data_IF_597956056952
#
_entry.id   IF_597956056952
#
_cell.length_a   1.000
_cell.length_b   1.000
_cell.length_c   1.000
_cell.angle_alpha   90.00
_cell.angle_beta   90.00
_cell.angle_gamma   90.00
#
_symmetry.space_group_name_H-M   'P 1'
#
loop_
_entity.id
_entity.type
_entity.pdbx_description
1 polymer ?
#
# COMPACT_ATOMS: atom_id res chain seq x y z
N UNK A 1 0.07 0.67 55.86
CA UNK A 1 -1.13 -0.15 54.72
C UNK A 1 -1.38 0.58 53.21
N UNK A 2 -2.21 2.33 53.87
CA UNK A 2 -2.88 2.93 52.78
C UNK A 2 -1.71 3.26 51.68
N UNK A 3 -0.74 3.49 52.16
CA UNK A 3 0.39 3.70 50.72
C UNK A 3 0.62 2.73 49.97
N UNK A 4 0.99 1.65 50.48
CA UNK A 4 1.31 0.23 49.76
C UNK A 4 -0.08 0.14 48.67
N UNK A 5 -1.29 0.04 49.14
CA UNK A 5 -2.38 0.00 48.48
C UNK A 5 -2.80 0.88 47.27
N UNK A 6 -2.41 2.52 47.24
CA UNK A 6 -2.10 3.78 46.66
C UNK A 6 -0.96 3.06 45.22
N UNK A 7 0.00 2.78 45.61
CA UNK A 7 1.19 2.13 44.89
C UNK A 7 1.07 0.96 44.00
N UNK A 8 -0.14 -0.16 44.75
CA UNK A 8 -0.76 -0.80 43.94
C UNK A 8 -1.53 -1.04 42.91
N UNK A 9 -2.37 0.20 43.28
CA UNK A 9 -3.31 0.50 42.18
C UNK A 9 -2.58 1.32 40.92
N UNK A 10 -1.79 2.07 41.27
CA UNK A 10 -1.15 3.18 40.19
C UNK A 10 -0.26 2.28 39.34
N UNK A 11 0.19 1.36 40.16
CA UNK A 11 1.40 0.07 39.03
C UNK A 11 -0.09 -0.58 37.99
N UNK A 12 -0.80 -0.96 38.69
CA UNK A 12 -1.86 -1.55 38.12
C UNK A 12 -2.67 -0.64 36.75
N UNK A 13 -2.69 0.01 36.84
CA UNK A 13 -3.44 1.64 36.20
C UNK A 13 -2.18 1.96 35.28
N UNK A 14 -1.06 1.66 35.27
CA UNK A 14 0.12 1.81 34.44
C UNK A 14 0.50 0.32 33.53
N UNK A 15 -0.24 -0.85 33.82
CA UNK A 15 0.16 -1.88 33.34
C UNK A 15 -1.54 -1.89 32.29
N UNK A 16 -2.48 -1.25 33.02
CA UNK A 16 -3.71 -1.16 31.98
C UNK A 16 -3.36 -0.58 30.89
N UNK A 17 -2.61 0.72 30.62
CA UNK A 17 -2.34 1.50 29.39
C UNK A 17 -1.72 0.70 28.25
N UNK A 18 -0.98 -0.53 29.00
CA UNK A 18 0.12 -1.21 27.94
C UNK A 18 -0.40 -2.47 26.92
N UNK A 19 -1.92 -3.15 27.61
CA UNK A 19 -2.31 -4.52 27.51
C UNK A 19 -3.24 -4.71 26.63
N UNK A 20 -3.93 -3.08 25.25
CA UNK A 20 -4.70 -3.43 25.08
C UNK A 20 -4.12 -2.70 23.61
N UNK A 21 -2.78 -2.84 23.45
CA UNK A 21 -2.41 -2.78 21.85
C UNK A 21 -2.48 -4.37 21.06
N UNK A 22 -3.82 -5.11 21.23
CA UNK A 22 -4.21 -6.00 20.40
C UNK A 22 -3.63 -5.89 18.96
N UNK A 23 -2.34 -5.56 18.51
CA UNK A 23 -1.92 -5.31 17.12
C UNK A 23 -3.42 -6.37 16.35
N UNK A 24 -3.72 -5.80 16.01
CA UNK A 24 -4.83 -6.49 14.71
C UNK A 24 -3.94 -7.50 13.81
N UNK A 25 -4.60 -8.88 13.51
CA UNK A 25 -3.79 -10.25 13.23
C UNK A 25 -3.75 -9.56 11.54
N UNK A 26 -2.25 -9.24 11.29
CA UNK A 26 -2.01 -9.08 9.90
C UNK A 26 -0.95 -10.17 9.07
N UNK A 27 -1.41 -10.56 8.17
CA UNK A 27 -0.75 -11.48 7.20
C UNK A 27 0.56 -10.89 6.93
N UNK A 28 2.13 -11.38 6.83
CA UNK A 28 3.16 -11.18 6.90
C UNK A 28 3.27 -11.03 5.14
N UNK A 29 3.94 -10.10 4.39
CA UNK A 29 4.25 -10.11 3.07
C UNK A 29 5.07 -10.99 2.67
N UNK A 30 4.79 -12.00 1.79
CA UNK A 30 5.58 -12.93 1.53
C UNK A 30 7.00 -12.40 0.82
N UNK A 31 6.78 -11.36 -0.09
CA UNK A 31 7.96 -10.29 -0.06
C UNK A 31 8.45 -9.58 0.43
N UNK A 32 10.12 -10.14 0.34
CA UNK A 32 10.85 -8.84 1.44
C UNK A 32 11.18 -7.76 0.95
N UNK A 33 10.84 -6.79 1.60
CA UNK A 33 11.41 -5.28 1.38
C UNK A 33 12.96 -5.75 0.43
N UNK A 34 13.68 -4.94 -0.21
CA UNK A 34 14.55 -4.54 -0.66
C UNK A 34 14.55 -3.67 -1.56
N UNK A 35 15.67 -2.58 -1.42
CA UNK A 35 15.59 -1.35 -2.53
C UNK A 35 16.14 -1.60 -3.85
N UNK A 36 14.81 -0.79 -4.61
CA UNK A 36 15.07 -1.07 -5.60
C UNK A 36 16.34 0.07 -6.99
N UNK A 37 17.10 -0.99 -7.14
CA UNK A 37 18.33 0.10 -7.60
C UNK A 37 18.36 -0.28 -9.34
N UNK A 38 17.48 -0.66 -9.90
CA UNK A 38 17.25 -0.93 -11.26
C UNK A 38 16.65 0.76 -12.02
N UNK A 39 16.13 0.16 -13.37
CA UNK A 39 15.91 1.07 -13.98
C UNK A 39 14.90 0.50 -15.35
N UNK A 40 13.96 -0.37 -14.98
CA UNK A 40 13.38 -0.94 -15.54
C UNK A 40 11.86 -0.80 -15.53
N UNK A 41 11.71 0.44 -14.21
CA UNK A 41 10.55 0.86 -14.24
C UNK A 41 10.97 2.54 -13.65
N UNK A 42 10.17 3.84 -13.87
CA UNK A 42 10.47 4.81 -13.67
C UNK A 42 9.84 4.96 -11.16
N UNK A 43 10.27 5.48 -10.51
CA UNK A 43 9.88 5.85 -9.20
C UNK A 43 9.81 7.22 -9.09
N UNK A 44 10.13 8.03 -9.85
CA UNK A 44 9.49 9.31 -9.93
C UNK A 44 8.39 9.73 -10.42
N UNK A 45 7.31 9.03 -10.24
CA UNK A 45 6.41 9.30 -10.83
C UNK A 45 5.31 8.33 -10.33
N UNK A 46 3.87 7.83 -10.19
CA UNK A 46 3.10 7.22 -10.61
C UNK A 46 2.72 6.57 -11.60
N UNK A 47 2.18 4.89 -12.02
CA UNK A 47 1.31 4.20 -12.58
C UNK A 47 0.21 4.38 -12.65
N UNK A 48 -0.93 4.60 -13.88
CA UNK A 48 -2.42 5.18 -14.02
C UNK A 48 -2.98 4.40 -15.07
N UNK A 49 -3.95 3.46 -14.55
CA UNK A 49 -4.49 2.80 -15.13
C UNK A 49 -6.33 3.38 -15.87
N UNK A 50 -6.46 3.30 -16.98
CA UNK A 50 -7.33 4.16 -17.66
C UNK A 50 -8.70 3.62 -17.53
N UNK A 51 -9.04 2.74 -17.42
CA UNK A 51 -10.24 1.83 -17.28
C UNK A 51 -9.98 0.89 -16.04
N UNK A 52 -10.66 0.65 -15.04
CA UNK A 52 -10.54 -0.11 -14.04
C UNK A 52 -12.20 -0.36 -14.04
N UNK A 53 -12.66 -1.78 -13.53
CA UNK A 53 -14.42 -1.43 -13.14
C UNK A 53 -14.57 -0.10 -12.25
N UNK A 54 -16.23 -0.04 -12.82
CA UNK A 54 -17.02 0.90 -11.84
C UNK A 54 -16.48 2.43 -11.18
N UNK A 55 -15.84 3.27 -12.48
CA UNK A 55 -15.24 4.29 -12.61
C UNK A 55 -14.32 4.78 -11.27
N UNK A 56 -13.91 3.82 -11.53
CA UNK A 56 -12.42 4.13 -10.61
C UNK A 56 -11.12 4.13 -11.28
N UNK A 57 -9.49 4.84 -11.11
CA UNK A 57 -8.74 4.34 -11.69
C UNK A 57 -7.73 3.46 -10.14
N UNK A 58 -6.73 2.55 -11.17
CA UNK A 58 -5.89 2.12 -10.82
C UNK A 58 -4.83 2.61 -10.61
N UNK A 59 -4.21 2.83 -9.48
CA UNK A 59 -2.88 3.59 -8.89
C UNK A 59 -1.93 2.98 -8.64
N UNK A 60 -0.82 2.81 -8.94
CA UNK A 60 0.49 2.37 -8.41
C UNK A 60 1.55 3.72 -8.45
N UNK A 61 1.80 3.22 -7.09
CA UNK A 61 3.29 4.60 -6.49
C UNK A 61 4.01 3.51 -6.43
N UNK A 62 5.58 3.83 -6.86
CA UNK A 62 6.75 2.81 -6.41
C UNK A 62 8.01 3.57 -6.14
N UNK A 63 8.46 2.95 -4.97
CA UNK A 63 9.52 3.80 -4.03
C UNK A 63 10.95 2.73 -4.18
N UNK A 64 11.97 3.80 -4.27
CA UNK A 64 13.17 2.93 -4.01
C UNK A 64 13.73 2.82 -2.99
N UNK A 65 12.83 2.53 -1.60
CA UNK A 65 12.79 2.05 -1.05
C UNK A 65 12.23 0.49 -0.80
N UNK A 66 11.70 0.34 -1.81
CA UNK A 66 11.09 -0.96 -1.87
C UNK A 66 9.53 -1.18 -1.60
N UNK A 67 8.93 -0.22 -1.04
CA UNK A 67 7.65 0.12 -0.81
C UNK A 67 6.66 0.57 -2.17
N UNK A 68 5.66 -0.16 -2.23
CA UNK A 68 4.54 0.16 -3.56
C UNK A 68 3.61 0.89 -2.65
N UNK A 69 2.44 1.45 -3.40
CA UNK A 69 1.21 1.71 -2.90
C UNK A 69 0.27 1.32 -3.75
N UNK A 70 -0.79 0.09 -4.20
CA UNK A 70 -1.59 -0.47 -4.51
C UNK A 70 -3.25 -0.06 -4.56
N UNK A 71 -3.71 0.86 -4.99
CA UNK A 71 -4.71 1.20 -4.75
C UNK A 71 -6.12 1.17 -5.81
N UNK A 72 -7.31 1.72 -5.33
CA UNK A 72 -7.96 2.03 -6.39
C UNK A 72 -9.14 3.46 -5.96
N UNK A 73 -8.77 4.59 -6.99
CA UNK A 73 -9.33 5.69 -6.55
C UNK A 73 -10.59 5.74 -7.59
N UNK A 74 -11.53 7.17 -6.90
CA UNK A 74 -12.52 7.63 -7.59
C UNK A 74 -11.71 8.43 -8.89
N UNK A 75 -12.47 8.31 -9.76
CA UNK A 75 -12.44 9.42 -10.74
C UNK A 75 -12.89 10.93 -10.36
N UNK A 76 -12.30 11.82 -9.95
CA UNK A 76 -12.25 13.21 -9.42
C UNK A 76 -11.93 14.64 -10.33
N UNK A 77 -12.12 15.60 -9.98
CA UNK A 77 -12.17 16.96 -10.66
C UNK A 77 -11.96 17.06 -12.12
N UNK A 78 -12.01 17.96 -12.78
CA UNK A 78 -11.57 18.36 -14.18
C UNK A 78 -10.46 17.79 -15.17
N UNK A 79 -9.27 17.82 -14.12
CA UNK A 79 -7.93 17.36 -14.53
C UNK A 79 -7.56 16.50 -13.22
N UNK A 80 -7.64 14.94 -14.20
CA UNK A 80 -7.03 13.90 -13.40
C UNK A 80 -5.75 14.13 -12.32
N UNK A 81 -4.45 15.00 -12.92
CA UNK A 81 -3.16 14.60 -12.90
C UNK A 81 -3.36 15.92 -11.40
N UNK A 82 -4.20 16.83 -11.35
CA UNK A 82 -4.25 17.59 -10.41
C UNK A 82 -4.92 17.04 -9.24
N UNK A 83 -5.98 16.80 -9.63
CA UNK A 83 -6.52 15.70 -8.55
C UNK A 83 -6.04 14.79 -7.78
N UNK A 84 -5.39 13.80 -8.36
CA UNK A 84 -4.87 12.61 -7.88
C UNK A 84 -3.15 13.12 -6.63
N UNK A 85 -2.56 13.97 -7.49
CA UNK A 85 -1.83 14.91 -6.45
C UNK A 85 -2.08 15.71 -5.43
N UNK A 86 -2.83 16.54 -5.70
CA UNK A 86 -3.70 17.39 -4.25
C UNK A 86 -4.26 17.12 -3.80
N UNK A 87 -5.06 15.86 -4.09
CA UNK A 87 -6.64 15.78 -3.42
C UNK A 87 -6.20 14.19 -3.07
N UNK A 88 -5.85 13.49 -3.35
CA UNK A 88 -5.38 12.06 -3.06
C UNK A 88 -4.43 12.12 -2.59
N UNK A 89 -2.90 12.59 -3.34
CA UNK A 89 -1.43 11.88 -2.41
C UNK A 89 -1.14 13.09 -1.76
N UNK A 90 -1.72 14.45 -1.69
CA UNK A 90 -1.10 15.25 -0.78
C UNK A 90 -2.46 15.25 0.72
N UNK A 91 -3.43 14.78 0.73
CA UNK A 91 -4.31 14.66 1.60
C UNK A 91 -3.60 13.65 2.48
N UNK A 92 -3.23 14.30 4.15
CA UNK A 92 -2.53 13.99 5.08
C UNK A 92 -3.29 12.93 5.66
N UNK A 93 -4.81 12.99 6.19
CA UNK A 93 -5.29 12.20 7.27
C UNK A 93 -5.54 10.71 6.11
N UNK A 94 -6.25 10.87 4.70
CA UNK A 94 -6.18 9.78 3.70
C UNK A 94 -4.54 8.71 3.69
N UNK A 95 -3.47 9.61 3.50
CA UNK A 95 -2.00 8.43 3.45
C UNK A 95 -1.51 8.29 4.40
N UNK A 96 -1.99 9.18 5.83
CA UNK A 96 -1.54 8.33 6.84
C UNK A 96 -2.44 6.86 7.13
N UNK A 97 -3.60 7.06 7.04
CA UNK A 97 -4.32 5.89 7.35
C UNK A 97 -4.09 4.71 6.22
N UNK A 98 -3.77 4.86 4.71
CA UNK A 98 -2.83 3.99 4.56
C UNK A 98 -1.59 3.65 4.54
N UNK A 99 -0.89 4.17 5.37
CA UNK A 99 0.91 4.11 6.51
C UNK A 99 0.31 3.77 7.91
N UNK A 100 -1.10 3.89 8.30
CA UNK A 100 -1.07 3.40 9.79
C UNK A 100 -1.86 2.50 9.92
N UNK A 101 -2.61 2.29 8.79
CA UNK A 101 -3.70 1.08 8.97
C UNK A 101 -2.73 0.21 7.65
N UNK A 102 -2.62 -0.73 7.29
CA UNK A 102 -1.72 -1.14 5.78
C UNK A 102 -2.68 -1.40 4.96
N UNK A 103 -3.28 -0.81 4.41
CA UNK A 103 -4.27 -0.85 3.45
C UNK A 103 -3.66 -0.51 1.97
N UNK A 104 -3.49 -1.41 0.78
CA UNK A 104 -3.12 -0.80 -0.22
C UNK A 104 -1.71 -0.13 -0.38
N UNK A 105 -0.90 -0.69 0.89
CA UNK A 105 0.45 -0.80 0.93
C UNK A 105 1.15 -2.09 0.84
N UNK A 106 2.41 -1.60 0.18
CA UNK A 106 3.31 -2.72 0.77
C UNK A 106 4.74 -2.89 0.03
N UNK A 107 4.84 -4.28 -0.83
CA UNK A 107 6.62 -4.16 -1.24
C UNK A 107 6.13 -4.78 -2.62
N UNK A 108 7.66 -4.51 -3.47
CA UNK A 108 7.32 -5.05 -4.99
C UNK A 108 8.98 -5.18 -5.38
N UNK A 109 8.95 -5.74 -6.20
CA UNK A 109 10.54 -6.41 -6.96
C UNK A 109 9.94 -6.58 -8.49
N UNK A 110 11.08 -6.26 -9.07
CA UNK A 110 11.28 -6.12 -10.40
C UNK A 110 12.45 -7.05 -10.68
N UNK A 111 12.22 -8.17 -11.86
CA UNK A 111 12.90 -9.10 -12.07
C UNK A 111 12.82 -9.60 -13.42
N UNK A 112 13.97 -8.57 -14.49
CA UNK A 112 13.99 -8.91 -15.99
C UNK A 112 12.49 -7.51 -15.86
N UNK A 113 11.66 -8.60 -16.80
CA UNK A 113 10.53 -8.11 -17.33
C UNK A 113 9.44 -8.21 -16.46
N UNK A 114 9.52 -8.72 -15.69
CA UNK A 114 8.67 -9.42 -14.30
C UNK A 114 8.20 -8.59 -13.43
N UNK A 115 7.34 -7.67 -12.88
CA UNK A 115 6.96 -6.87 -11.75
C UNK A 115 5.86 -8.00 -10.62
N UNK A 116 6.25 -7.90 -9.66
CA UNK A 116 5.54 -8.13 -8.87
C UNK A 116 5.40 -7.19 -7.59
N UNK A 117 3.73 -6.97 -6.96
CA UNK A 117 3.93 -6.67 -5.86
C UNK A 117 2.77 -7.13 -4.91
N UNK A 118 2.72 -7.16 -3.50
CA UNK A 118 2.10 -7.23 -2.75
C UNK A 118 1.61 -6.20 -2.02
N UNK A 119 0.44 -5.80 -1.71
CA UNK A 119 -0.26 -5.07 -0.64
C UNK A 119 -1.29 -5.81 0.23
N UNK A 120 -1.29 -5.06 1.06
CA UNK A 120 -2.37 -5.22 2.59
C UNK A 120 -3.68 -5.41 2.07
N UNK A 121 -5.09 -5.83 1.89
CA UNK A 121 -6.16 -5.53 1.80
C UNK A 121 -7.08 -5.58 3.36
N UNK A 122 -7.76 -4.99 3.45
CA UNK A 122 -9.11 -5.06 4.05
C UNK A 122 -9.52 -6.30 3.82
N UNK A 123 -10.16 -7.55 4.83
CA UNK A 123 -10.95 -8.64 4.35
C UNK A 123 -11.74 -8.23 5.26
N UNK A 124 -12.33 -7.77 6.82
CA UNK A 124 -13.29 -7.43 7.60
C UNK A 124 -12.60 -5.89 8.40
N UNK A 125 -13.65 -5.46 9.21
CA UNK A 125 -13.01 -4.45 9.70
C UNK A 125 -11.69 -4.61 10.95
N UNK A 126 -11.12 -5.94 11.31
CA UNK A 126 -10.43 -6.49 12.58
C UNK A 126 -9.06 -7.10 11.71
N UNK A 127 -9.32 -7.50 10.33
CA UNK A 127 -8.12 -8.45 9.69
C UNK A 127 -8.04 -8.09 8.43
N UNK A 128 -6.60 -8.12 7.64
CA UNK A 128 -6.01 -8.01 6.65
C UNK A 128 -5.58 -9.11 5.67
N UNK A 129 -5.79 -9.07 4.46
CA UNK A 129 -4.92 -10.19 3.45
C UNK A 129 -4.02 -9.41 2.87
N UNK A 130 -3.36 -10.53 2.47
CA UNK A 130 -2.16 -10.18 1.02
C UNK A 130 -2.42 -9.96 0.14
N UNK A 131 -2.90 -9.47 -1.30
CA UNK A 131 -3.05 -9.00 -1.99
C UNK A 131 -1.54 -9.52 -3.39
N UNK A 132 -1.65 -10.15 -4.15
CA UNK A 132 -0.24 -10.27 -5.27
C UNK A 132 -1.29 -9.66 -6.97
N UNK A 133 -0.16 -8.59 -7.02
CA UNK A 133 -0.59 -8.03 -8.28
C UNK A 133 0.86 -8.74 -8.85
N UNK A 134 0.44 -9.94 -9.92
CA UNK A 134 1.86 -10.29 -11.27
C UNK A 134 1.47 -9.65 -12.52
N UNK A 135 2.60 -8.52 -12.73
CA UNK A 135 2.60 -8.46 -14.45
C UNK A 135 4.08 -8.40 -14.71
N UNK A 136 4.01 -8.16 -15.75
CA UNK A 136 4.87 -7.51 -17.00
C UNK A 136 5.17 -6.06 -17.15
N UNK A 137 6.60 -5.22 -16.85
CA UNK A 137 7.42 -4.59 -17.84
C UNK A 137 7.25 -4.19 -19.04
N UNK A 138 6.31 -3.31 -19.30
CA UNK A 138 6.82 -3.58 -20.99
C UNK A 138 7.84 -2.66 -21.63
N UNK A 139 7.53 -1.32 -20.86
CA UNK A 139 9.14 -0.33 -20.61
C UNK A 139 8.92 0.48 -19.33
N UNK A 140 10.15 1.53 -19.45
CA UNK A 140 10.51 2.12 -18.14
C UNK A 140 9.07 3.15 -17.61
N UNK A 141 7.89 3.37 -18.44
CA UNK A 141 6.77 3.87 -18.27
C UNK A 141 5.68 3.23 -18.36
N UNK A 142 5.77 2.07 -18.71
CA UNK A 142 4.17 1.03 -18.67
C UNK A 142 4.99 -0.04 -18.58
N UNK A 143 3.79 -0.46 -17.70
CA UNK A 143 3.62 -2.08 -17.32
C UNK A 143 1.87 -2.52 -17.23
N UNK A 144 1.92 -3.50 -16.95
CA UNK A 144 0.76 -4.09 -17.49
C UNK A 144 1.02 -5.56 -16.00
N UNK A 145 -0.55 -5.26 -15.37
CA UNK A 145 -1.27 -6.35 -14.46
C UNK A 145 -1.36 -7.37 -15.03
N UNK A 146 -1.54 -8.17 -14.92
CA UNK A 146 -1.95 -9.52 -15.80
C UNK A 146 -2.79 -10.25 -14.45
N UNK A 147 -2.87 -10.49 -13.20
CA UNK A 147 -3.03 -11.21 -12.25
C UNK A 147 -2.89 -10.43 -11.16
N UNK A 148 -4.54 -10.33 -10.62
CA UNK A 148 -4.84 -10.11 -9.12
C UNK A 148 -5.03 -11.16 -8.36
N UNK A 149 -4.37 -11.74 -7.30
CA UNK A 149 -4.46 -12.94 -6.43
C UNK A 149 -4.50 -12.49 -4.95
N UNK A 150 -6.35 -12.70 -4.65
CA UNK A 150 -6.02 -12.40 -3.09
C UNK A 150 -5.79 -13.63 -2.15
N UNK A 151 -5.11 -13.74 -1.53
CA UNK A 151 -4.69 -15.10 -0.67
C UNK A 151 -5.71 -15.93 -0.49
N UNK A 152 -6.86 -15.51 0.64
CA UNK A 152 -7.99 -16.30 0.93
C UNK A 152 -8.94 -17.04 -0.09
N UNK A 153 -8.69 -16.14 -1.40
CA UNK A 153 -9.74 -16.84 -2.38
C UNK A 153 -8.61 -18.37 -3.49
N UNK A 154 -7.44 -18.01 -3.07
CA UNK A 154 -6.62 -18.56 -4.25
C UNK A 154 -6.65 -18.84 -5.45
N UNK A 155 -7.72 -17.63 -5.97
CA UNK A 155 -8.29 -18.01 -7.16
C UNK A 155 -7.91 -16.17 -8.04
N UNK A 156 -6.88 -16.98 -8.75
CA UNK A 156 -6.64 -15.41 -9.80
C UNK A 156 -7.63 -15.33 -10.38
N UNK A 157 -7.59 -13.82 -10.47
CA UNK A 157 -8.75 -12.36 -11.09
C UNK A 157 -7.67 -12.19 -12.17
N UNK A 158 -7.88 -12.45 -13.23
CA UNK A 158 -6.74 -11.63 -14.88
C UNK A 158 -7.39 -10.16 -14.84
N UNK A 159 -6.85 -9.37 -14.39
CA UNK A 159 -7.56 -8.19 -14.61
C UNK A 159 -6.60 -7.30 -15.89
N UNK A 160 -5.44 -7.90 -16.67
CA UNK A 160 -4.87 -7.69 -17.89
C UNK A 160 -4.88 -6.01 -17.70
N UNK A 161 -4.74 -4.92 -16.77
CA UNK A 161 -4.42 -3.51 -16.28
C UNK A 161 -3.52 -3.16 -17.17
N UNK A 162 -3.58 -2.27 -18.04
CA UNK A 162 -2.29 -1.55 -18.61
C UNK A 162 -2.16 -0.09 -17.95
N UNK A 163 -1.00 0.59 -16.91
CA UNK A 163 -0.89 1.11 -16.60
C UNK A 163 0.50 2.49 -17.07
N UNK A 164 0.40 3.42 -16.89
CA UNK A 164 1.03 4.64 -17.86
C UNK A 164 1.81 5.12 -16.84
N UNK A 165 2.95 5.62 -16.72
CA UNK A 165 3.39 6.66 -16.10
C UNK A 165 3.31 7.99 -16.11
N UNK A 166 2.94 8.63 -14.88
CA UNK A 166 2.69 10.06 -14.94
C UNK A 166 4.07 10.67 -13.67
N UNK A 167 4.86 11.77 -14.19
CA UNK A 167 5.32 12.24 -13.45
C UNK A 167 5.08 12.84 -12.08
N UNK A 168 5.74 13.06 -11.10
CA UNK A 168 4.78 13.19 -9.76
C UNK A 168 5.31 15.04 -10.17
N UNK A 169 4.69 15.89 -10.06
CA UNK A 169 5.34 17.31 -9.30
C UNK A 169 5.92 17.39 -7.55
N UNK A 170 5.38 16.56 -6.98
CA UNK A 170 5.28 16.04 -5.48
C UNK A 170 5.33 14.93 -4.69
N UNK A 171 6.21 13.94 -4.65
CA UNK A 171 6.38 12.52 -4.64
C UNK A 171 5.74 12.67 -3.19
N UNK A 172 5.14 11.74 -3.08
CA UNK A 172 4.82 11.90 -1.25
C UNK A 172 5.33 10.82 -0.51
N UNK A 173 5.82 11.24 0.90
CA UNK A 173 6.62 10.34 1.09
C UNK A 173 6.65 8.77 1.93
N UNK A 174 7.21 7.79 1.58
CA UNK A 174 6.75 6.51 2.04
C UNK A 174 7.54 6.29 3.53
N UNK A 175 7.71 6.55 4.32
CA UNK A 175 7.64 6.33 5.79
C UNK A 175 6.35 5.10 6.36
N UNK A 176 6.43 3.77 6.87
CA UNK A 176 5.79 3.30 7.36
C UNK A 176 6.66 2.73 8.35
N UNK A 177 5.92 2.34 9.60
CA UNK A 177 6.17 1.98 11.09
C UNK A 177 6.04 0.30 10.94
N UNK A 178 5.74 -0.14 9.38
CA UNK A 178 5.17 -1.71 9.73
C UNK A 178 5.80 -2.45 8.21
N UNK A 179 6.65 -1.47 7.73
CA UNK A 179 7.16 -2.45 6.36
C UNK A 179 8.74 -2.27 6.64
N UNK A 180 9.23 -3.22 7.53
CA UNK A 180 10.82 -3.23 7.70
C UNK A 180 11.66 -3.59 6.60
#
# INVERSE_FOLDING_TARGET
MKKIIIALVVAALLASCNLFRLDEPREDLGLQRRQYTGKELRTDGYYLAKSTRENRLGLIVLYRNGVCLCTYIMKGGSDTKQYIENDVLQNKPYMRSLFEKPTGIGTFMITKRTIALQAWKYKNKHSTIVVDYIGEVINDTTLRVNTITEFDSNTPQFAYDIFHFVPFTHKPDSTTSFIK
#
